data_IF_858006268360
#
_entry.id   IF_858006268360
#
_cell.length_a   1.000
_cell.length_b   1.000
_cell.length_c   1.000
_cell.angle_alpha   90.00
_cell.angle_beta   90.00
_cell.angle_gamma   90.00
#
_symmetry.space_group_name_H-M   'P 1'
#
loop_
_entity.id
_entity.type
_entity.pdbx_description
1 polymer ?
#
# COMPACT_ATOMS: atom_id res chain seq x y z
N UNK A 1 17.64 -6.78 3.29
CA UNK A 1 16.73 -6.35 1.78
C UNK A 1 16.66 -5.45 1.69
N UNK A 2 17.28 -5.20 -0.02
CA UNK A 2 17.84 -3.48 -0.41
C UNK A 2 19.39 -2.99 -0.01
N UNK A 3 19.73 -3.67 0.35
CA UNK A 3 21.03 -3.22 1.08
C UNK A 3 21.90 -2.17 0.11
N UNK A 4 22.18 -2.77 -1.50
CA UNK A 4 22.99 -1.73 -2.11
C UNK A 4 21.46 -1.18 -3.60
N UNK A 5 20.83 -0.91 -2.76
CA UNK A 5 20.04 -0.08 -3.49
C UNK A 5 19.47 1.23 -3.45
N UNK A 6 19.74 2.31 -4.34
CA UNK A 6 19.21 3.76 -3.93
C UNK A 6 18.20 3.58 -3.73
N UNK A 7 17.57 5.15 -2.62
CA UNK A 7 16.03 4.86 -2.42
C UNK A 7 15.33 5.29 -3.75
N UNK A 8 15.83 5.84 -4.86
CA UNK A 8 14.85 5.90 -6.24
C UNK A 8 14.74 4.63 -6.42
N UNK A 9 15.85 3.69 -6.79
CA UNK A 9 15.49 2.22 -6.92
C UNK A 9 14.73 1.56 -5.91
N UNK A 10 14.49 1.97 -5.24
CA UNK A 10 13.71 0.99 -3.98
C UNK A 10 11.94 1.71 -4.39
N UNK A 11 12.00 2.89 -4.72
CA UNK A 11 10.68 3.27 -4.93
C UNK A 11 10.75 2.62 -6.59
N UNK A 12 11.20 2.49 -7.20
CA UNK A 12 10.91 1.90 -8.51
C UNK A 12 10.10 0.89 -8.38
N UNK A 13 10.77 -0.01 -7.62
CA UNK A 13 9.99 -1.60 -7.41
C UNK A 13 8.33 -1.45 -6.50
N UNK A 14 8.69 -0.60 -5.11
CA UNK A 14 7.40 -0.50 -4.65
C UNK A 14 6.54 0.29 -4.92
N UNK A 15 6.35 1.40 -5.64
CA UNK A 15 5.57 2.50 -6.22
C UNK A 15 4.30 1.43 -7.23
N UNK A 16 4.68 0.75 -8.28
CA UNK A 16 4.06 -0.24 -8.20
C UNK A 16 2.90 -1.35 -8.11
N UNK A 17 3.84 -1.65 -6.93
CA UNK A 17 2.92 -2.84 -6.14
C UNK A 17 1.80 -1.97 -5.11
N UNK A 18 2.31 -0.57 -4.63
CA UNK A 18 1.09 0.26 -4.24
C UNK A 18 0.04 0.84 -4.99
N UNK A 19 0.31 0.93 -5.95
CA UNK A 19 -0.29 1.57 -7.19
C UNK A 19 -1.56 0.48 -7.50
N UNK A 20 -1.22 -1.02 -7.87
CA UNK A 20 -2.02 -2.18 -7.41
C UNK A 20 -3.03 -2.08 -6.54
N UNK A 21 -2.11 -2.52 -5.24
CA UNK A 21 -2.81 -2.21 -4.29
C UNK A 21 -4.31 -1.53 -3.99
N UNK A 22 -4.32 -0.17 -4.04
CA UNK A 22 -5.28 0.60 -4.31
C UNK A 22 -5.94 0.83 -5.40
N UNK A 23 -5.29 0.73 -6.57
CA UNK A 23 -6.09 0.28 -8.04
C UNK A 23 -7.21 -0.35 -7.38
N UNK A 24 -7.02 -1.96 -7.10
CA UNK A 24 -7.36 -2.76 -6.49
C UNK A 24 -8.51 -2.51 -5.43
N UNK A 25 -8.34 -1.63 -4.47
CA UNK A 25 -9.62 -1.04 -4.06
C UNK A 25 -10.25 -0.09 -4.28
N UNK A 26 -9.88 0.63 -5.27
CA UNK A 26 -10.79 1.57 -5.89
C UNK A 26 -11.89 1.24 -6.99
N UNK A 27 -11.50 -0.27 -7.55
CA UNK A 27 -12.08 -1.15 -8.56
C UNK A 27 -12.71 -2.01 -7.59
N UNK A 28 -13.25 -2.24 -6.34
CA UNK A 28 -13.66 -2.73 -5.66
C UNK A 28 -13.16 -4.70 -5.87
N UNK A 29 -12.43 -3.92 -6.36
CA UNK A 29 -11.65 -5.67 -7.02
C UNK A 29 -10.39 -6.37 -5.92
N UNK A 30 -11.31 -7.11 -4.94
CA UNK A 30 -10.42 -7.67 -3.88
C UNK A 30 -9.60 -8.92 -4.44
N UNK A 31 -9.39 -9.60 -5.22
CA UNK A 31 -8.13 -10.58 -5.59
C UNK A 31 -6.62 -9.20 -5.85
N UNK A 32 -7.15 -8.61 -6.93
CA UNK A 32 -6.51 -7.56 -7.23
C UNK A 32 -5.70 -6.68 -6.16
N UNK A 33 -6.63 -6.51 -5.34
CA UNK A 33 -5.93 -5.57 -4.03
C UNK A 33 -5.06 -6.48 -2.99
N UNK A 34 -5.17 -7.75 -2.65
CA UNK A 34 -4.90 -8.38 -1.98
C UNK A 34 -3.44 -9.08 -2.41
N UNK A 35 -3.49 -9.02 -4.21
CA UNK A 35 -2.43 -9.51 -4.80
C UNK A 35 -0.85 -9.93 -4.17
N UNK A 36 -0.43 -8.75 -3.81
CA UNK A 36 0.79 -8.57 -2.94
C UNK A 36 1.02 -8.66 -1.74
N UNK A 37 -0.30 -9.36 -1.36
CA UNK A 37 -0.46 -9.38 0.52
C UNK A 37 0.50 -10.21 1.22
N UNK A 38 1.18 -10.36 2.31
CA UNK A 38 1.97 -11.40 3.05
C UNK A 38 0.35 -12.32 3.17
N UNK A 39 0.67 -13.82 3.32
CA UNK A 39 -0.40 -14.71 4.02
C UNK A 39 -0.77 -13.95 5.36
N UNK A 40 -0.11 -13.19 6.25
CA UNK A 40 -0.57 -12.68 7.52
C UNK A 40 -2.26 -11.66 7.06
N UNK A 41 -1.63 -10.69 6.25
CA UNK A 41 -2.29 -9.72 5.70
C UNK A 41 -3.31 -10.07 5.27
N UNK A 42 -3.34 -11.00 4.17
CA UNK A 42 -4.41 -11.45 3.85
C UNK A 42 -5.42 -12.07 4.84
N UNK A 43 -5.59 -12.85 5.68
CA UNK A 43 -6.28 -13.21 6.68
C UNK A 43 -6.75 -11.97 7.38
N UNK A 44 -6.00 -10.67 7.78
CA UNK A 44 -6.44 -9.44 8.47
C UNK A 44 -7.53 -8.75 7.21
N UNK A 45 -6.93 -8.43 6.09
CA UNK A 45 -7.93 -8.10 5.36
C UNK A 45 -9.28 -8.79 4.40
N UNK A 46 -10.04 -8.81 4.79
CA UNK A 46 -10.87 -9.47 4.25
C UNK A 46 -11.96 -9.05 3.34
N UNK A 47 -12.62 -9.96 1.89
CA UNK A 47 -13.59 -9.39 1.38
C UNK A 47 -14.53 -8.64 2.09
N UNK A 48 -15.22 -9.07 3.00
CA UNK A 48 -16.13 -8.14 3.82
C UNK A 48 -15.86 -6.97 4.26
N UNK A 49 -14.72 -6.95 4.36
CA UNK A 49 -13.65 -5.29 4.45
C UNK A 49 -13.54 -4.70 3.35
N UNK A 50 -13.12 -4.66 2.13
CA UNK A 50 -13.18 -3.90 1.56
C UNK A 50 -14.48 -3.38 1.07
N UNK A 51 -15.90 -4.42 1.28
CA UNK A 51 -17.05 -4.11 0.89
C UNK A 51 -17.31 -3.21 1.65
N UNK A 52 -17.50 -3.12 2.87
CA UNK A 52 -17.92 -2.05 4.15
C UNK A 52 -16.47 -1.25 3.74
N UNK A 53 -15.80 -1.30 2.98
CA UNK A 53 -15.15 0.47 3.01
C UNK A 53 -15.54 1.24 1.82
N UNK A 54 -15.86 0.22 0.88
CA UNK A 54 -16.55 0.61 -0.01
C UNK A 54 -18.04 1.13 -0.50
N UNK A 55 -18.59 0.44 0.78
CA UNK A 55 -20.04 1.47 1.24
C UNK A 55 -19.59 2.85 2.02
N UNK A 56 -18.93 2.58 2.66
CA UNK A 56 -18.68 3.90 3.96
C UNK A 56 -17.34 4.99 2.88
N UNK A 57 -17.55 5.16 1.95
CA UNK A 57 -16.51 6.33 0.99
C UNK A 57 -16.87 7.73 1.48
N UNK A 58 -16.99 8.08 2.11
CA UNK A 58 -17.23 9.84 2.22
C UNK A 58 -16.17 10.66 1.23
N UNK A 59 -14.91 10.44 1.51
CA UNK A 59 -13.99 10.74 0.81
C UNK A 59 -13.58 10.61 -0.92
N UNK A 60 -14.36 9.24 -1.85
CA UNK A 60 -14.08 9.34 -2.74
C UNK A 60 -13.15 7.87 -2.88
N UNK A 61 -12.01 8.38 -3.77
CA UNK A 61 -11.01 7.58 -4.55
C UNK A 61 -9.65 7.70 -4.38
N UNK A 62 -8.51 6.74 -3.78
CA UNK A 62 -7.22 7.32 -3.88
C UNK A 62 -7.00 7.83 -5.18
N UNK A 63 -5.98 8.86 -5.20
CA UNK A 63 -6.11 8.99 -6.68
C UNK A 63 -3.96 9.22 -6.41
N UNK A 64 -3.45 10.39 -6.13
CA UNK A 64 -1.93 10.43 -6.12
C UNK A 64 -1.56 10.38 -4.77
N UNK A 65 0.12 9.79 -4.99
CA UNK A 65 0.49 9.52 -3.70
C UNK A 65 1.74 11.09 -3.91
N UNK A 66 2.15 10.88 -2.79
CA UNK A 66 4.00 12.25 -2.64
C UNK A 66 4.41 11.58 -1.88
N UNK A 67 5.76 10.78 -2.08
CA UNK A 67 6.63 10.38 -1.48
C UNK A 67 6.81 10.60 -0.29
N UNK A 68 7.60 10.61 1.33
CA UNK A 68 7.77 11.41 2.25
C UNK A 68 8.88 10.99 2.93
N UNK A 69 8.89 9.15 3.59
CA UNK A 69 9.94 9.13 3.74
C UNK A 69 10.06 7.56 3.66
N UNK A 70 11.26 6.73 3.82
CA UNK A 70 11.77 5.69 3.38
C UNK A 70 12.49 5.09 4.73
N UNK A 71 12.17 4.02 5.95
CA UNK A 71 12.75 3.63 6.80
C UNK A 71 13.43 1.96 6.34
N UNK A 72 14.97 1.82 6.66
CA UNK A 72 15.34 1.16 6.54
C UNK A 72 15.95 -0.24 7.44
N UNK A 73 14.99 -1.12 7.31
CA UNK A 73 15.13 -2.23 8.82
C UNK A 73 15.59 -3.35 7.86
N UNK A 74 16.57 -4.75 8.79
CA UNK A 74 16.85 -5.75 8.17
C UNK A 74 16.33 -6.15 7.27
N UNK A 75 14.87 -6.39 7.55
CA UNK A 75 14.45 -7.50 7.11
C UNK A 75 12.64 -6.97 6.23
N UNK A 76 12.79 -5.74 6.42
CA UNK A 76 11.82 -5.02 5.98
C UNK A 76 12.17 -3.44 5.65
N UNK A 77 11.09 -2.56 4.96
CA UNK A 77 10.91 -1.45 3.97
C UNK A 77 9.82 -1.18 5.11
N UNK A 78 10.00 0.20 5.82
CA UNK A 78 9.06 1.46 5.77
C UNK A 78 8.57 2.16 4.55
N UNK A 79 7.56 2.49 4.53
CA UNK A 79 7.73 3.87 3.48
C UNK A 79 6.63 4.78 4.04
N UNK A 80 6.27 5.90 4.23
CA UNK A 80 5.31 6.44 3.72
C UNK A 80 5.04 7.63 2.68
N UNK A 81 3.68 7.40 2.25
CA UNK A 81 3.61 9.03 1.71
C UNK A 81 2.69 9.90 2.04
N UNK A 82 2.18 10.65 1.32
CA UNK A 82 1.07 12.03 1.72
C UNK A 82 0.14 11.12 0.68
N UNK A 83 -1.08 11.01 0.72
CA UNK A 83 -1.86 10.20 -0.19
C UNK A 83 -3.07 11.17 -0.23
N UNK A 84 -3.88 10.78 -1.31
CA UNK A 84 -4.88 12.06 -1.83
C UNK A 84 -6.01 11.11 -2.23
N UNK A 85 -7.06 11.72 -2.08
CA UNK A 85 -8.40 11.30 -1.94
C UNK A 85 -9.68 12.46 -2.84
N UNK A 86 -10.07 11.95 -3.98
CA UNK A 86 -10.72 12.51 -4.89
C UNK A 86 -12.16 13.83 -4.54
N UNK A 87 -12.40 13.18 -3.00
CA UNK A 87 -13.63 14.00 -3.04
C UNK A 87 -13.52 14.49 -2.05
N UNK A 88 -12.09 15.37 -1.46
CA UNK A 88 -11.62 16.52 -0.35
C UNK A 88 -10.44 16.80 -0.68
N UNK A 89 -10.06 17.90 -0.30
CA UNK A 89 -9.08 18.60 -0.38
C UNK A 89 -7.80 18.29 1.24
N UNK A 90 -8.50 17.34 2.12
CA UNK A 90 -7.57 16.76 3.10
C UNK A 90 -6.48 15.81 3.09
N UNK A 91 -5.39 16.12 3.43
CA UNK A 91 -3.83 14.99 3.17
C UNK A 91 -4.19 13.92 4.32
N UNK A 92 -3.69 12.87 3.68
CA UNK A 92 -3.88 11.61 4.42
C UNK A 92 -2.50 11.16 4.83
N UNK A 93 -2.43 10.26 5.57
CA UNK A 93 -0.83 9.50 5.69
C UNK A 93 -0.87 8.26 5.48
N UNK A 94 -0.23 7.72 4.12
CA UNK A 94 -0.09 6.13 3.54
C UNK A 94 0.76 5.44 3.90
N UNK A 95 1.41 4.88 4.75
CA UNK A 95 2.27 3.66 5.46
C UNK A 95 1.81 2.50 5.51
N UNK A 96 3.57 1.94 4.80
CA UNK A 96 3.16 0.46 4.54
C UNK A 96 4.65 -0.90 4.68
N UNK A 97 4.37 -1.14 5.07
CA UNK A 97 5.63 -2.14 5.64
C UNK A 97 5.67 -3.13 4.76
N UNK A 98 6.67 -3.50 4.01
CA UNK A 98 7.17 -3.59 2.24
C UNK A 98 7.96 -5.37 3.15
N UNK A 99 7.79 -6.42 2.96
CA UNK A 99 9.19 -8.18 3.61
C UNK A 99 9.63 -8.53 2.04
N UNK A 100 10.10 -9.10 2.07
CA UNK A 100 10.76 -10.07 0.66
C UNK A 100 10.40 -11.44 1.23
N UNK A 101 9.72 -12.37 0.86
CA UNK A 101 9.62 -13.81 0.70
C UNK A 101 9.64 -14.54 -0.66
N UNK A 102 10.49 -15.56 -0.28
CA UNK A 102 10.82 -16.70 -1.73
C UNK A 102 11.08 -15.63 -2.65
N UNK A 103 12.07 -14.79 -2.92
CA UNK A 103 12.20 -13.19 -3.78
C UNK A 103 11.31 -12.88 -4.35
N UNK A 104 9.75 -12.15 -3.86
CA UNK A 104 9.05 -11.73 -4.07
C UNK A 104 8.65 -10.92 -2.92
N UNK A 105 8.41 -9.62 -3.00
CA UNK A 105 8.32 -8.29 -2.49
C UNK A 105 6.93 -8.22 -2.31
N UNK A 106 6.63 -8.15 -0.53
CA UNK A 106 5.28 -8.03 -0.47
C UNK A 106 4.88 -7.34 0.37
N UNK A 107 3.70 -6.71 0.93
CA UNK A 107 2.81 -5.86 1.81
C UNK A 107 2.49 -6.12 2.83
N UNK A 108 3.44 -6.15 3.83
CA UNK A 108 3.19 -6.45 5.44
C UNK A 108 2.02 -5.69 5.72
N UNK A 109 1.91 -4.59 5.94
CA UNK A 109 1.13 -3.69 6.54
C UNK A 109 1.03 -2.60 5.61
N UNK A 110 0.13 -1.98 5.81
CA UNK A 110 -0.88 -0.65 4.88
C UNK A 110 -2.01 -0.48 5.65
N UNK A 111 -1.56 1.02 5.89
CA UNK A 111 -2.73 2.17 6.48
C UNK A 111 -2.97 3.46 5.95
N UNK A 112 -4.39 3.69 5.78
CA UNK A 112 -4.29 4.87 5.55
C UNK A 112 -5.03 5.86 6.22
N UNK A 113 -4.50 6.61 7.00
CA UNK A 113 -5.22 8.15 7.88
C UNK A 113 -5.25 9.16 7.98
#
# INVERSE_FOLDING_TARGET
MFENKSQKEILEILEPIMDNCLDGSNEGDYEKHIKHFTPRLRNIVTPENLRSQLKHRPHGYFTKREFTLLVRRETSIGIVWKQFISKTNDEFVNHAIFVEKDGKILIDHCLIC
#
